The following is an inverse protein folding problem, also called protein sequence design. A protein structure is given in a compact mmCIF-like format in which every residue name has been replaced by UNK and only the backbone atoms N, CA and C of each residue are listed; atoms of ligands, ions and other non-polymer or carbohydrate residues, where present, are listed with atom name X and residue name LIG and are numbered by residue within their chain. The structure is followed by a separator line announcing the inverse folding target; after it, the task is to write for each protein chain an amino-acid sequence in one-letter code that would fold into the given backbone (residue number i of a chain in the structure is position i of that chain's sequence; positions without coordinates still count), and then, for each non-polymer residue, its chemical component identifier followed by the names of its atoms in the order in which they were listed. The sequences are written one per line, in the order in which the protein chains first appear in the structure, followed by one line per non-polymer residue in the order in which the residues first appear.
data_IF_696721646052
#
_entry.id   IF_696721646052
#
_cell.length_a   1.000
_cell.length_b   1.000
_cell.length_c   1.000
_cell.angle_alpha   90.00
_cell.angle_beta   90.00
_cell.angle_gamma   90.00
#
_symmetry.space_group_name_H-M   'P 1'
#
loop_
_entity.id
_entity.type
_entity.pdbx_description
1 polymer ?
#
# COMPACT_ATOMS: atom_id res chain seq x y z
N UNK A 1 -94.57 -5.37 -2.55
CA UNK A 1 -95.02 -5.76 -1.16
C UNK A 1 -94.54 -6.49 -0.87
N UNK A 2 -93.49 -6.77 0.53
CA UNK A 2 -92.96 -7.22 1.59
C UNK A 2 -92.36 -8.83 1.62
N UNK A 3 -91.20 -8.75 1.79
CA UNK A 3 -90.76 -10.05 2.55
C UNK A 3 -90.99 -11.49 2.35
N UNK A 4 -90.06 -12.42 2.78
CA UNK A 4 -88.62 -11.89 3.72
C UNK A 4 -87.95 -13.04 3.18
N UNK A 5 -86.38 -13.30 3.75
CA UNK A 5 -85.30 -13.81 3.78
C UNK A 5 -85.63 -15.62 3.73
N UNK A 6 -84.69 -16.53 2.85
CA UNK A 6 -83.72 -17.35 4.04
C UNK A 6 -81.94 -17.80 3.24
N UNK A 7 -81.31 -16.73 3.45
CA UNK A 7 -80.27 -17.30 3.01
C UNK A 7 -79.14 -18.39 3.27
N UNK A 8 -78.42 -19.20 2.60
CA UNK A 8 -78.04 -20.13 2.36
C UNK A 8 -76.39 -19.83 2.36
N UNK A 9 -75.82 -19.93 3.67
CA UNK A 9 -73.88 -19.81 2.99
C UNK A 9 -73.60 -21.36 2.79
N UNK A 10 -72.75 -21.30 1.49
CA UNK A 10 -71.71 -22.09 1.47
C UNK A 10 -70.18 -21.81 1.56
N UNK A 11 -69.96 -23.22 2.51
CA UNK A 11 -68.23 -22.66 3.09
C UNK A 11 -67.60 -22.35 1.86
N UNK A 12 -66.84 -21.70 1.77
CA UNK A 12 -65.50 -21.34 0.90
C UNK A 12 -64.60 -22.09 1.76
N UNK A 13 -64.23 -23.48 1.02
CA UNK A 13 -62.20 -23.53 1.81
C UNK A 13 -61.40 -22.73 0.99
N UNK A 14 -61.47 -21.67 2.17
CA UNK A 14 -59.66 -21.37 1.82
C UNK A 14 -58.46 -22.28 1.43
N UNK A 15 -57.91 -21.89 0.21
CA UNK A 15 -56.48 -22.33 -0.08
C UNK A 15 -56.22 -20.82 0.65
N UNK A 16 -54.92 -20.79 1.44
CA UNK A 16 -54.11 -20.30 1.85
C UNK A 16 -52.62 -20.44 0.52
N UNK A 17 -52.79 -19.20 -0.29
CA UNK A 17 -51.59 -19.26 -1.01
C UNK A 17 -50.27 -19.28 -0.07
N UNK A 18 -49.51 -20.61 -0.42
CA UNK A 18 -48.22 -20.74 -0.35
C UNK A 18 -47.22 -19.79 -0.45
N UNK A 19 -46.42 -18.54 0.49
CA UNK A 19 -46.02 -17.73 -0.09
C UNK A 19 -44.94 -18.35 -1.24
N UNK A 20 -44.56 -18.24 -1.74
CA UNK A 20 -43.88 -18.58 -3.22
C UNK A 20 -42.40 -17.97 -2.13
N UNK A 21 -41.12 -18.78 -1.66
CA UNK A 21 -40.02 -18.40 -1.14
C UNK A 21 -39.99 -17.45 -2.31
N UNK A 22 -38.66 -16.34 -2.19
CA UNK A 22 -38.80 -15.78 -3.21
C UNK A 22 -37.18 -16.66 -4.06
N UNK A 23 -37.56 -17.28 -5.31
CA UNK A 23 -36.16 -17.64 -5.88
C UNK A 23 -34.89 -16.48 -5.90
N UNK A 24 -33.87 -17.26 -5.17
CA UNK A 24 -32.71 -16.58 -5.39
C UNK A 24 -32.51 -16.09 -6.86
N UNK A 25 -32.78 -14.99 -7.19
CA UNK A 25 -32.73 -14.00 -8.51
C UNK A 25 -30.54 -14.09 -8.58
N UNK A 26 -30.33 -15.11 -9.59
CA UNK A 26 -28.82 -14.83 -9.71
C UNK A 26 -28.73 -13.37 -10.21
N UNK A 27 -27.83 -13.12 -8.80
CA UNK A 27 -27.41 -11.58 -9.55
C UNK A 27 -26.37 -11.65 -10.17
N UNK A 28 -26.40 -10.79 -11.41
CA UNK A 28 -25.14 -11.55 -12.67
C UNK A 28 -24.03 -10.52 -12.02
N UNK A 29 -22.88 -11.48 -12.09
CA UNK A 29 -21.16 -11.03 -10.93
C UNK A 29 -21.13 -10.02 -12.10
N UNK A 30 -20.89 -8.82 -11.50
CA UNK A 30 -20.01 -7.76 -11.92
C UNK A 30 -18.84 -8.21 -12.75
N UNK A 31 -18.21 -9.02 -12.18
CA UNK A 31 -16.75 -9.53 -12.83
C UNK A 31 -16.12 -10.74 -12.00
N UNK A 32 -15.13 -11.70 -12.51
CA UNK A 32 -14.51 -12.59 -11.79
C UNK A 32 -12.89 -12.09 -11.60
N UNK A 33 -12.46 -12.10 -10.35
CA UNK A 33 -11.21 -12.03 -9.92
C UNK A 33 -10.65 -13.74 -10.07
N UNK A 34 -9.33 -13.91 -10.52
CA UNK A 34 -9.23 -15.60 -10.48
C UNK A 34 -8.33 -15.72 -9.88
N UNK A 35 -7.81 -16.68 -8.64
CA UNK A 35 -6.73 -17.51 -8.22
C UNK A 35 -6.34 -18.63 -8.80
N UNK A 36 -5.26 -18.91 -9.13
CA UNK A 36 -4.82 -20.22 -9.67
C UNK A 36 -3.85 -20.92 -8.45
N UNK A 37 -4.31 -21.98 -8.34
CA UNK A 37 -3.37 -23.00 -6.73
C UNK A 37 -2.15 -23.22 -7.55
N UNK A 38 -2.37 -23.71 -8.44
CA UNK A 38 -1.05 -24.35 -9.16
C UNK A 38 0.45 -23.31 -9.44
N UNK A 39 -0.19 -21.88 -9.35
CA UNK A 39 0.86 -21.02 -10.27
C UNK A 39 1.86 -20.44 -8.57
N UNK A 40 3.24 -20.98 -8.08
CA UNK A 40 3.42 -20.97 -7.02
C UNK A 40 4.38 -19.72 -7.12
N UNK A 41 4.14 -18.56 -6.34
CA UNK A 41 4.94 -16.97 -6.83
C UNK A 41 5.40 -16.92 -5.71
N UNK A 42 6.05 -18.12 -4.77
CA UNK A 42 7.12 -17.29 -3.82
C UNK A 42 6.77 -17.56 -2.66
N UNK A 43 7.63 -16.93 -1.27
CA UNK A 43 6.91 -16.84 0.10
C UNK A 43 6.36 -15.49 0.27
N UNK A 44 5.39 -15.98 1.09
CA UNK A 44 5.24 -14.60 2.23
C UNK A 44 5.96 -13.28 2.42
N UNK A 45 6.26 -12.06 1.63
CA UNK A 45 7.50 -10.93 2.34
C UNK A 45 6.76 -9.89 2.66
N UNK A 46 5.20 -9.98 3.09
CA UNK A 46 4.14 -8.44 3.49
C UNK A 46 5.09 -7.26 2.59
N UNK A 47 5.06 -7.41 1.28
CA UNK A 47 5.63 -6.47 0.21
C UNK A 47 4.66 -5.05 0.59
N UNK A 48 3.42 -5.09 1.25
CA UNK A 48 2.89 -4.29 1.24
C UNK A 48 2.60 -3.42 2.09
N UNK A 49 3.17 -3.39 3.10
CA UNK A 49 3.61 -3.69 5.04
C UNK A 49 4.93 -2.29 4.87
N UNK A 50 4.74 -1.36 4.26
CA UNK A 50 5.13 0.18 4.52
C UNK A 50 4.04 1.12 4.88
N UNK A 51 5.44 2.22 5.79
CA UNK A 51 4.25 3.54 5.44
C UNK A 51 5.11 4.70 5.30
N UNK A 52 4.78 5.53 4.60
CA UNK A 52 5.45 7.06 4.71
C UNK A 52 5.39 7.56 5.90
N UNK A 53 6.32 8.58 6.55
CA UNK A 53 6.23 8.94 8.03
C UNK A 53 5.37 8.01 8.94
N UNK A 54 4.65 8.83 9.77
CA UNK A 54 3.62 8.12 10.69
C UNK A 54 4.51 7.59 12.21
N UNK A 55 5.56 8.00 12.14
CA UNK A 55 6.58 7.10 13.41
C UNK A 55 6.73 8.63 13.89
N UNK A 56 6.37 8.95 15.37
CA UNK A 56 6.58 10.12 16.41
C UNK A 56 7.51 9.67 17.00
N UNK A 57 8.49 11.25 17.07
CA UNK A 57 9.93 11.42 17.34
C UNK A 57 10.37 10.12 18.54
N UNK A 58 8.80 9.98 19.25
CA UNK A 58 9.41 9.36 20.69
C UNK A 58 8.82 7.71 20.21
N UNK A 59 9.82 6.98 20.05
CA UNK A 59 9.71 5.72 19.11
C UNK A 59 9.29 4.89 20.08
N UNK A 60 8.93 4.93 21.98
CA UNK A 60 8.54 4.13 22.29
C UNK A 60 6.93 4.72 22.70
N UNK A 61 6.36 5.80 22.34
CA UNK A 61 5.19 5.96 22.31
C UNK A 61 4.16 5.16 21.48
N UNK A 62 4.09 4.45 20.64
CA UNK A 62 3.56 3.88 19.88
C UNK A 62 3.98 2.30 20.40
N UNK A 63 3.18 1.08 20.97
CA UNK A 63 3.61 0.09 21.65
C UNK A 63 4.33 -0.98 20.75
N UNK A 64 5.59 -1.65 21.54
CA UNK A 64 6.27 -2.07 19.75
C UNK A 64 5.20 -3.52 19.24
N UNK A 65 4.61 -4.06 19.98
CA UNK A 65 3.39 -4.76 19.26
C UNK A 65 2.48 -4.56 18.00
N UNK A 66 2.83 -3.04 17.99
CA UNK A 66 1.87 -2.39 17.00
C UNK A 66 2.45 -2.33 15.91
N UNK A 67 3.57 -2.15 15.73
CA UNK A 67 4.82 -2.31 14.66
C UNK A 67 5.16 -3.80 14.45
N UNK A 68 5.15 -4.45 15.30
CA UNK A 68 5.68 -6.09 14.91
C UNK A 68 4.25 -6.70 14.34
N UNK A 69 3.13 -6.55 14.50
CA UNK A 69 1.90 -7.59 13.91
C UNK A 69 1.48 -7.74 12.84
N UNK A 70 1.76 -6.44 12.28
CA UNK A 70 1.41 -6.22 10.52
C UNK A 70 2.41 -6.34 9.60
N UNK A 71 3.25 -6.68 10.47
CA UNK A 71 4.86 -7.00 9.02
C UNK A 71 5.25 -6.29 8.69
N UNK A 72 5.67 -5.05 9.84
CA UNK A 72 6.04 -4.05 9.15
C UNK A 72 7.34 -4.41 8.51
N UNK A 73 7.76 -3.44 7.00
CA UNK A 73 8.87 -3.66 6.38
C UNK A 73 9.39 -2.48 5.71
N UNK A 74 8.95 -1.88 5.40
CA UNK A 74 9.67 -0.22 5.17
C UNK A 74 9.08 0.86 5.85
N UNK A 75 9.71 2.03 6.39
CA UNK A 75 9.42 3.17 6.73
C UNK A 75 10.41 4.29 5.67
N UNK A 76 9.22 5.54 5.41
CA UNK A 76 9.99 6.59 4.83
C UNK A 76 9.94 7.71 5.32
N UNK A 77 11.19 8.20 5.82
CA UNK A 77 11.21 9.18 6.64
C UNK A 77 11.93 10.44 6.32
N UNK A 78 11.69 11.47 6.93
CA UNK A 78 12.21 13.19 6.94
C UNK A 78 10.95 14.09 5.88
N UNK A 79 10.15 13.99 6.36
CA UNK A 79 8.59 14.07 6.08
C UNK A 79 8.72 15.73 5.95
N UNK A 80 7.85 16.47 5.27
CA UNK A 80 7.45 17.90 5.52
C UNK A 80 6.84 18.51 6.70
N UNK A 81 7.05 19.83 6.73
CA UNK A 81 5.98 20.57 7.67
C UNK A 81 6.04 20.43 9.06
N UNK A 82 7.63 19.90 9.23
CA UNK A 82 8.20 20.08 10.87
C UNK A 82 8.63 21.49 11.35
N UNK A 83 7.61 22.10 12.68
CA UNK A 83 7.32 23.13 13.00
C UNK A 83 9.22 23.25 13.23
N UNK A 84 9.61 24.91 13.46
CA UNK A 84 10.72 25.37 13.57
C UNK A 84 10.88 25.14 14.86
N UNK A 85 12.35 24.65 15.49
CA UNK A 85 13.82 24.88 14.88
C UNK A 85 13.96 23.47 14.15
N UNK A 86 13.02 23.19 12.89
CA UNK A 86 13.31 21.93 12.34
C UNK A 86 13.57 21.84 10.29
N UNK A 87 13.61 23.53 9.91
CA UNK A 87 13.17 23.42 8.66
C UNK A 87 13.98 23.41 7.28
N UNK A 88 15.02 22.84 8.36
CA UNK A 88 16.12 21.89 7.38
C UNK A 88 17.50 22.96 6.92
N UNK A 89 18.41 22.38 6.11
CA UNK A 89 19.83 23.23 5.52
C UNK A 89 19.49 24.55 5.51
N UNK A 90 18.60 25.02 4.09
CA UNK A 90 18.25 26.13 4.18
C UNK A 90 17.81 27.37 5.00
N UNK A 91 17.12 26.52 6.07
CA UNK A 91 16.44 27.99 7.30
C UNK A 91 17.90 27.74 8.34
N UNK A 92 18.91 26.97 7.75
CA UNK A 92 20.22 27.48 8.81
C UNK A 92 20.66 26.03 9.75
N UNK A 93 22.02 25.92 10.14
CA UNK A 93 22.71 24.77 10.69
C UNK A 93 21.71 24.10 12.13
N UNK A 94 21.07 25.35 12.76
CA UNK A 94 20.30 24.47 13.77
C UNK A 94 19.04 23.75 13.48
N UNK A 95 18.63 24.23 12.60
CA UNK A 95 17.26 23.87 11.62
C UNK A 95 17.45 22.34 10.83
N UNK A 96 18.65 22.56 10.20
CA UNK A 96 19.14 21.34 9.61
C UNK A 96 19.42 20.16 10.99
N UNK A 97 20.66 20.24 11.83
CA UNK A 97 20.80 19.69 12.72
C UNK A 97 19.10 18.99 13.35
N UNK A 98 18.89 19.67 13.61
CA UNK A 98 16.99 18.92 14.34
C UNK A 98 16.48 17.83 13.29
N UNK A 99 16.14 18.55 12.04
CA UNK A 99 15.53 17.47 10.97
C UNK A 99 16.58 16.33 10.75
N UNK A 100 18.03 16.34 10.89
CA UNK A 100 18.12 15.22 10.66
C UNK A 100 18.39 14.36 11.98
N UNK A 101 18.36 14.77 12.95
CA UNK A 101 17.79 14.22 14.21
C UNK A 101 16.35 13.43 14.16
N UNK A 102 15.43 13.92 13.87
CA UNK A 102 14.11 13.45 13.47
C UNK A 102 14.27 12.04 12.51
N UNK A 103 14.54 12.22 10.95
CA UNK A 103 15.58 11.29 10.48
C UNK A 103 15.72 10.18 11.02
N UNK A 104 17.17 10.18 12.10
CA UNK A 104 18.07 9.08 12.39
C UNK A 104 17.01 8.76 13.60
N UNK A 105 15.59 9.21 14.69
CA UNK A 105 14.93 8.85 15.37
C UNK A 105 13.96 7.70 14.45
N UNK A 106 13.46 8.08 13.52
CA UNK A 106 12.85 7.52 12.37
C UNK A 106 13.52 6.61 12.09
N UNK A 107 14.78 6.43 11.56
CA UNK A 107 15.59 5.63 11.25
C UNK A 107 16.11 4.02 12.27
N UNK A 108 16.04 4.80 13.46
CA UNK A 108 16.38 3.62 14.83
C UNK A 108 15.05 3.20 15.27
N UNK A 109 14.14 3.53 14.88
CA UNK A 109 12.47 3.16 15.13
C UNK A 109 12.84 1.90 14.26
N UNK A 110 12.62 1.87 12.71
CA UNK A 110 12.32 0.95 11.72
C UNK A 110 13.46 -0.41 11.79
N UNK A 111 14.72 0.14 12.07
CA UNK A 111 15.80 -0.77 12.42
C UNK A 111 15.65 -1.52 13.84
N UNK A 112 15.08 -1.05 15.09
CA UNK A 112 14.59 -1.50 15.67
C UNK A 112 13.37 -2.91 15.71
N UNK A 113 12.79 -2.72 14.30
CA UNK A 113 11.81 -3.83 13.76
C UNK A 113 11.68 -4.24 12.98
N UNK A 114 13.03 -4.41 12.45
CA UNK A 114 13.65 -5.02 11.51
C UNK A 114 13.15 -4.06 9.69
N UNK A 115 12.54 -3.39 9.84
CA UNK A 115 12.26 -2.29 9.05
C UNK A 115 13.56 -1.76 8.38
N UNK A 116 13.07 -1.95 6.64
CA UNK A 116 14.52 -1.04 5.92
C UNK A 116 13.82 0.84 6.12
N UNK A 117 14.76 1.81 6.38
CA UNK A 117 14.27 2.78 5.88
C UNK A 117 14.42 3.68 4.32
N UNK A 118 13.96 4.44 4.38
CA UNK A 118 13.95 5.52 3.07
C UNK A 118 13.75 6.52 3.51
N UNK A 119 14.57 7.42 3.18
CA UNK A 119 15.79 8.80 3.79
C UNK A 119 15.18 9.52 2.75
N UNK A 120 13.87 10.57 2.59
CA UNK A 120 13.66 11.43 1.90
C UNK A 120 14.58 12.53 1.56
N UNK A 121 15.81 12.47 1.17
CA UNK A 121 16.72 13.15 0.99
C UNK A 121 16.50 14.96 0.88
N UNK A 122 16.21 15.22 -0.08
CA UNK A 122 15.42 16.72 -0.49
C UNK A 122 15.55 17.48 0.44
N UNK A 123 14.03 16.71 1.62
CA UNK A 123 13.54 17.08 2.39
C UNK A 123 14.68 17.86 3.48
N UNK A 124 15.47 17.14 4.25
CA UNK A 124 16.61 17.35 4.82
C UNK A 124 17.48 18.68 4.20
N UNK A 125 17.12 19.56 2.55
CA UNK A 125 17.58 20.78 2.20
C UNK A 125 16.95 21.89 2.35
N UNK A 126 15.29 21.54 2.98
CA UNK A 126 14.56 22.53 3.14
C UNK A 126 13.28 22.24 2.52
N UNK A 127 12.24 22.39 3.04
CA UNK A 127 10.77 22.32 2.76
C UNK A 127 10.16 23.71 1.39
N UNK A 128 9.66 22.82 0.70
CA UNK A 128 9.50 23.64 -1.16
C UNK A 128 8.18 24.39 -1.04
N UNK A 129 7.25 23.90 -0.31
CA UNK A 129 5.89 24.62 0.06
C UNK A 129 5.91 26.07 0.92
N UNK A 130 7.08 25.78 1.86
CA UNK A 130 7.02 27.21 3.24
C UNK A 130 8.05 27.94 2.63
N UNK A 131 9.55 27.39 2.39
CA UNK A 131 10.71 28.16 1.87
C UNK A 131 11.10 28.77 0.58
N UNK A 132 10.25 29.89 0.14
CA UNK A 132 11.78 31.08 -0.98
C UNK A 132 12.58 30.50 -1.18
N UNK A 133 13.28 29.73 -0.57
CA UNK A 133 15.22 29.51 -0.72
C UNK A 133 15.45 29.00 -1.68
N UNK A 134 16.93 29.16 -2.63
CA UNK A 134 16.82 29.10 -3.74
C UNK A 134 17.02 27.20 -4.13
N UNK A 135 16.35 27.40 -5.35
CA UNK A 135 16.52 25.82 -6.02
C UNK A 135 17.89 24.91 -6.14
N UNK A 136 18.25 24.18 -5.98
CA UNK A 136 19.35 23.30 -6.53
C UNK A 136 19.78 23.83 -7.91
N UNK A 137 21.13 24.63 -8.39
CA UNK A 137 21.71 24.98 -9.34
C UNK A 137 20.85 26.07 -10.34
N UNK A 138 20.18 27.16 -9.54
CA UNK A 138 19.65 28.50 -9.68
C UNK A 138 21.05 29.15 -9.82
N UNK A 139 20.43 29.93 -10.77
CA UNK A 139 21.83 30.80 -11.54
C UNK A 139 22.96 30.31 -12.14
N UNK A 140 22.89 28.51 -12.14
CA UNK A 140 24.15 27.72 -12.30
C UNK A 140 25.10 27.40 -11.40
N UNK A 141 24.18 27.87 -9.99
CA UNK A 141 25.20 27.55 -8.90
C UNK A 141 24.71 26.45 -8.42
N UNK A 142 25.51 25.27 -7.93
CA UNK A 142 25.28 23.94 -7.27
C UNK A 142 26.19 23.87 -6.15
N UNK A 143 26.84 24.87 -5.82
CA UNK A 143 27.86 25.17 -4.60
C UNK A 143 26.71 24.63 -3.18
N UNK A 144 25.61 25.49 -3.09
CA UNK A 144 25.12 24.92 -1.41
C UNK A 144 25.05 23.41 -1.60
N UNK A 145 24.07 23.23 -2.84
CA UNK A 145 23.40 21.79 -2.72
C UNK A 145 24.65 20.97 -2.73
N UNK A 146 25.63 21.10 -3.63
CA UNK A 146 26.94 20.18 -2.90
C UNK A 146 27.28 20.30 -1.67
N UNK A 147 27.58 21.06 -0.98
CA UNK A 147 28.12 21.24 0.26
C UNK A 147 27.24 21.05 1.08
N UNK A 148 25.55 20.57 0.98
CA UNK A 148 24.57 20.15 1.87
C UNK A 148 24.73 18.48 1.68
N UNK A 149 25.03 17.71 0.29
CA UNK A 149 24.96 16.84 -0.21
C UNK A 149 26.09 16.19 0.81
N UNK A 150 27.88 17.13 0.92
CA UNK A 150 28.44 16.23 1.71
C UNK A 150 28.25 16.16 3.16
N UNK A 151 27.49 17.44 3.98
CA UNK A 151 27.08 17.15 4.82
C UNK A 151 25.66 16.05 5.69
N UNK A 152 25.31 15.69 4.68
CA UNK A 152 24.47 14.18 4.33
C UNK A 152 24.93 13.19 4.95
N UNK A 153 26.08 12.87 4.05
CA UNK A 153 27.21 12.17 4.21
C UNK A 153 27.93 12.00 5.23
N UNK A 154 28.32 12.86 5.75
CA UNK A 154 29.28 12.94 6.64
C UNK A 154 28.28 12.65 7.79
N UNK A 155 27.05 13.03 8.02
CA UNK A 155 26.38 12.83 9.13
C UNK A 155 25.96 11.43 9.54
N UNK A 156 25.92 10.68 8.03
CA UNK A 156 25.63 9.66 7.39
C UNK A 156 26.77 8.25 7.83
N UNK A 157 27.81 9.18 8.15
CA UNK A 157 28.94 8.12 8.57
C UNK A 157 29.79 8.12 10.53
N UNK A 158 28.60 9.70 10.80
CA UNK A 158 28.73 9.97 11.83
C UNK A 158 27.79 9.54 12.94
N UNK A 159 26.44 9.44 12.84
CA UNK A 159 25.73 8.65 12.92
C UNK A 159 25.58 6.82 12.69
N UNK A 160 26.91 6.27 11.84
CA UNK A 160 27.20 4.84 11.61
C UNK A 160 25.57 4.01 11.28
N UNK A 161 25.43 4.74 10.41
CA UNK A 161 23.90 4.10 9.19
C UNK A 161 24.35 3.10 8.96
N UNK A 162 23.73 2.00 8.49
CA UNK A 162 23.99 0.85 8.60
C UNK A 162 23.10 0.68 7.02
N UNK A 163 24.24 0.58 5.84
CA UNK A 163 23.97 0.99 4.48
C UNK A 163 22.84 0.02 3.98
N UNK A 164 22.90 -1.06 4.44
CA UNK A 164 21.85 -2.27 4.14
C UNK A 164 20.44 -2.28 4.32
N UNK A 165 20.05 -0.85 5.17
CA UNK A 165 18.71 -0.85 5.51
C UNK A 165 18.49 0.51 5.32
N UNK A 166 19.74 1.53 5.05
CA UNK A 166 19.40 3.19 4.98
C UNK A 166 19.16 3.11 3.28
N UNK A 167 17.84 3.90 2.99
CA UNK A 167 17.69 3.84 1.42
C UNK A 167 17.88 5.63 1.28
N UNK A 168 18.52 5.98 0.37
CA UNK A 168 18.68 7.52 -0.21
C UNK A 168 17.39 7.51 -1.54
N UNK A 169 16.57 7.86 -0.68
CA UNK A 169 15.36 8.99 -2.27
C UNK A 169 16.20 10.47 -2.53
N UNK A 170 16.51 10.36 -3.65
CA UNK A 170 16.71 11.65 -4.08
C UNK A 170 15.55 12.70 -3.72
N UNK A 171 14.69 13.00 -4.28
CA UNK A 171 13.54 13.84 -4.78
C UNK A 171 12.19 13.29 -4.67
N UNK A 172 11.69 13.50 -3.97
CA UNK A 172 9.81 13.70 -3.77
C UNK A 172 9.16 14.20 -4.86
N UNK A 173 8.24 13.51 -6.21
CA UNK A 173 7.40 13.99 -7.04
C UNK A 173 8.02 15.24 -7.82
N UNK A 174 9.26 15.06 -8.40
CA UNK A 174 10.42 16.18 -9.02
C UNK A 174 9.55 16.41 -10.33
N UNK A 175 8.88 15.86 -10.98
CA UNK A 175 7.85 16.37 -12.07
C UNK A 175 6.51 16.97 -11.40
N UNK A 176 6.15 17.11 -10.43
CA UNK A 176 5.15 18.25 -9.74
C UNK A 176 5.50 19.51 -9.60
N UNK A 177 4.34 20.17 -9.83
CA UNK A 177 4.94 21.55 -9.88
C UNK A 177 5.37 22.68 -8.43
N UNK A 178 4.34 21.43 -7.55
CA UNK A 178 4.15 21.67 -6.22
C UNK A 178 5.74 21.66 -5.28
N UNK A 179 6.38 21.25 -5.90
CA UNK A 179 7.61 20.43 -5.68
C UNK A 179 8.86 21.10 -6.26
N UNK A 180 8.68 21.14 -7.55
CA UNK A 180 9.72 21.27 -8.47
C UNK A 180 9.31 22.34 -9.25
N UNK A 181 9.42 23.66 -9.59
CA UNK A 181 8.74 25.15 -10.44
C UNK A 181 10.38 25.15 -11.37
N UNK A 182 11.33 24.22 -11.55
CA UNK A 182 12.44 24.66 -12.19
C UNK A 182 12.14 23.91 -13.52
N UNK A 183 13.43 24.18 -14.48
CA UNK A 183 13.73 22.97 -15.60
C UNK A 183 13.86 21.86 -15.37
N UNK A 184 13.09 20.71 -15.98
CA UNK A 184 13.44 19.36 -15.81
C UNK A 184 15.26 19.33 -16.23
N UNK A 185 16.20 20.10 -16.64
CA UNK A 185 17.34 19.49 -17.22
C UNK A 185 18.19 19.93 -15.82
N UNK A 186 17.24 20.86 -14.91
CA UNK A 186 17.52 21.44 -13.60
C UNK A 186 17.78 20.54 -12.85
N UNK A 187 16.46 19.84 -12.81
CA UNK A 187 16.15 18.14 -11.84
C UNK A 187 17.15 17.19 -12.14
N UNK A 188 17.64 17.07 -13.38
CA UNK A 188 17.88 15.64 -14.16
C UNK A 188 19.39 15.93 -13.55
N UNK A 189 19.94 17.11 -13.71
CA UNK A 189 21.39 17.51 -13.07
C UNK A 189 21.41 17.53 -11.75
N UNK A 190 20.47 17.78 -10.59
CA UNK A 190 20.25 17.46 -9.36
C UNK A 190 20.69 16.09 -8.89
N UNK A 191 19.81 15.23 -9.59
CA UNK A 191 19.99 13.97 -9.65
C UNK A 191 21.34 13.11 -9.91
N UNK A 192 22.04 13.59 -11.09
CA UNK A 192 23.28 13.10 -11.53
C UNK A 192 24.11 13.08 -10.21
N UNK A 193 23.82 14.71 -9.91
CA UNK A 193 25.12 15.41 -8.67
C UNK A 193 25.06 14.63 -7.27
N UNK A 194 23.89 14.17 -6.86
CA UNK A 194 23.36 13.32 -5.53
C UNK A 194 24.01 12.08 -5.58
N UNK A 195 23.37 11.40 -7.26
CA UNK A 195 23.57 9.93 -7.50
C UNK A 195 25.03 10.02 -7.02
N UNK A 196 26.34 10.65 -7.76
CA UNK A 196 27.52 10.66 -8.04
C UNK A 196 28.07 11.09 -6.58
N UNK A 197 27.33 11.64 -6.12
CA UNK A 197 27.80 12.11 -4.37
C UNK A 197 27.94 10.87 -3.48
N UNK A 198 26.63 10.66 -3.77
CA UNK A 198 26.66 9.31 -2.78
C UNK A 198 27.46 7.90 -3.22
N UNK A 199 27.48 7.91 -4.46
CA UNK A 199 28.67 6.76 -5.22
C UNK A 199 30.10 6.38 -4.61
N UNK A 200 30.19 7.82 -4.79
CA UNK A 200 31.78 8.56 -4.53
C UNK A 200 31.88 8.11 -2.96
N UNK A 201 30.94 8.41 -1.62
CA UNK A 201 30.93 8.18 -0.70
C UNK A 201 31.29 6.92 -0.47
N UNK A 202 29.67 5.87 -0.66
CA UNK A 202 29.65 4.61 -0.19
C UNK A 202 29.88 3.38 -1.56
N UNK A 203 30.02 3.98 -2.94
CA UNK A 203 29.80 2.77 -3.75
C UNK A 203 28.36 2.29 -3.99
N UNK A 204 28.37 1.00 -4.26
CA UNK A 204 27.07 0.07 -4.14
C UNK A 204 26.48 -0.13 -2.97
N UNK A 205 26.86 0.00 -1.82
CA UNK A 205 26.60 -0.15 -0.63
C UNK A 205 25.18 0.26 -0.07
N UNK A 206 25.23 1.55 -0.24
CA UNK A 206 24.16 2.26 -0.47
C UNK A 206 23.47 2.29 -1.11
N UNK A 207 21.83 2.04 -1.25
CA UNK A 207 20.85 1.71 -2.11
C UNK A 207 20.59 3.07 -2.51
N UNK A 208 20.28 3.45 -3.68
CA UNK A 208 19.63 4.88 -4.21
C UNK A 208 18.63 4.35 -4.97
N UNK A 209 17.26 5.31 -4.69
CA UNK A 209 15.71 5.31 -5.02
C UNK A 209 15.49 6.38 -5.70
N UNK A 210 14.91 6.24 -6.99
CA UNK A 210 14.23 7.27 -7.70
C UNK A 210 13.59 7.09 -8.83
N UNK A 211 13.15 7.93 -10.10
CA UNK A 211 12.80 9.22 -9.22
C UNK A 211 11.90 9.89 -8.63
N UNK A 212 10.84 8.78 -8.30
CA UNK A 212 9.97 9.22 -7.20
C UNK A 212 8.55 9.80 -7.55
N UNK A 213 8.61 9.78 -8.77
CA UNK A 213 7.44 10.52 -9.58
C UNK A 213 6.11 10.45 -9.21
N UNK A 214 5.35 11.51 -9.13
CA UNK A 214 3.87 11.68 -9.02
C UNK A 214 2.87 10.81 -9.83
N UNK A 215 3.34 10.71 -11.29
CA UNK A 215 2.85 9.98 -12.33
C UNK A 215 3.14 8.65 -12.59
N UNK A 216 2.97 7.63 -13.40
CA UNK A 216 2.92 6.87 -13.84
C UNK A 216 4.37 6.75 -14.90
N UNK A 217 5.28 5.07 -15.00
CA UNK A 217 6.23 5.08 -15.93
C UNK A 217 5.45 4.67 -17.07
N UNK A 218 5.26 5.31 -18.13
CA UNK A 218 4.73 5.41 -19.75
C UNK A 218 5.75 5.71 -20.54
N UNK A 219 5.81 5.04 -22.10
CA UNK A 219 6.50 6.30 -23.12
C UNK A 219 6.17 7.25 -23.96
N UNK A 220 4.32 7.41 -23.31
CA UNK A 220 4.11 8.31 -23.88
C UNK A 220 4.33 9.76 -22.33
N UNK A 221 4.57 9.34 -21.53
CA UNK A 221 5.04 10.80 -20.21
C UNK A 221 6.18 11.04 -20.44
N UNK A 222 6.31 12.32 -20.87
CA UNK A 222 7.23 12.71 -21.21
C UNK A 222 8.65 12.91 -20.30
N UNK A 223 7.92 13.19 -19.24
CA UNK A 223 9.17 13.12 -17.79
C UNK A 223 10.04 11.92 -17.61
N UNK A 224 9.63 10.97 -18.01
CA UNK A 224 9.57 9.45 -17.81
C UNK A 224 10.79 9.24 -18.93
N UNK A 225 10.34 9.64 -20.41
CA UNK A 225 11.15 9.19 -21.22
C UNK A 225 12.43 10.36 -21.60
N UNK A 226 12.38 11.18 -20.70
CA UNK A 226 13.41 12.47 -21.00
C UNK A 226 14.61 11.58 -19.75
N UNK A 227 13.93 11.51 -18.56
CA UNK A 227 14.48 10.65 -17.64
C UNK A 227 15.47 9.56 -17.75
N UNK A 228 14.83 8.12 -18.17
CA UNK A 228 15.17 7.32 -18.50
C UNK A 228 16.57 7.46 -20.19
N UNK A 229 16.36 8.54 -20.66
CA UNK A 229 17.25 9.05 -21.98
C UNK A 229 18.54 9.75 -20.85
N UNK A 230 17.92 10.65 -19.99
CA UNK A 230 19.61 11.16 -19.45
C UNK A 230 20.23 9.85 -18.41
N UNK A 231 19.58 9.24 -17.96
CA UNK A 231 20.35 8.70 -16.62
C UNK A 231 20.91 7.54 -17.41
N UNK A 232 20.34 6.78 -18.40
CA UNK A 232 21.56 5.88 -19.40
C UNK A 232 22.98 6.81 -19.48
N UNK A 233 22.60 7.59 -20.39
CA UNK A 233 23.19 8.46 -21.02
C UNK A 233 24.26 9.04 -20.08
N UNK A 234 24.05 9.64 -18.79
CA UNK A 234 24.88 10.03 -17.89
C UNK A 234 25.70 8.89 -16.50
N UNK A 235 25.12 7.81 -16.92
CA UNK A 235 25.62 6.64 -16.27
C UNK A 235 24.76 6.65 -14.76
N UNK A 236 23.96 7.31 -14.25
CA UNK A 236 23.09 7.21 -12.80
C UNK A 236 22.07 6.98 -12.70
N UNK A 237 21.86 5.38 -13.25
CA UNK A 237 20.39 4.70 -12.65
C UNK A 237 21.05 4.42 -11.20
N UNK A 238 19.24 4.53 -11.13
CA UNK A 238 18.60 3.95 -9.65
C UNK A 238 19.06 2.78 -9.17
N UNK A 239 19.24 2.06 -7.76
CA UNK A 239 19.07 1.00 -7.35
C UNK A 239 17.73 0.05 -7.87
N UNK A 240 17.04 1.57 -7.27
CA UNK A 240 15.38 0.97 -6.69
C UNK A 240 14.83 1.98 -7.84
N UNK A 241 13.62 1.39 -8.82
CA UNK A 241 12.76 2.75 -9.24
C UNK A 241 11.61 2.32 -8.48
N UNK A 242 11.32 3.82 -8.56
CA UNK A 242 10.05 4.00 -7.56
C UNK A 242 9.48 5.12 -8.33
N UNK A 243 7.78 5.28 -7.99
CA UNK A 243 7.07 6.12 -8.47
C UNK A 243 5.52 5.95 -7.64
N UNK A 244 4.80 6.68 -7.67
CA UNK A 244 3.17 6.87 -7.26
C UNK A 244 2.21 6.36 -7.36
N UNK A 245 1.32 5.90 -6.82
CA UNK A 245 0.30 4.94 -7.09
C UNK A 245 -0.93 5.39 -6.47
N UNK A 246 -0.86 7.25 -6.06
CA UNK A 246 -1.84 8.09 -5.39
C UNK A 246 -2.92 8.51 -6.24
N UNK A 247 -2.59 8.71 -7.39
CA UNK A 247 -3.98 9.40 -8.53
C UNK A 247 -5.48 9.02 -8.17
N UNK A 248 -5.21 7.68 -7.96
CA UNK A 248 -6.16 6.99 -8.08
C UNK A 248 -7.16 6.95 -9.45
N UNK A 249 -9.02 6.82 -9.76
CA UNK A 249 -8.75 6.48 -10.89
C UNK A 249 -8.81 4.96 -11.03
N UNK A 250 -7.93 4.99 -12.71
CA UNK A 250 -8.28 3.36 -12.60
C UNK A 250 -6.27 2.87 -12.64
N UNK A 251 -5.44 3.59 -12.06
CA UNK A 251 -4.32 3.41 -11.66
C UNK A 251 -4.10 2.05 -11.13
N UNK A 252 -3.38 1.06 -11.38
CA UNK A 252 -3.35 -0.27 -10.70
C UNK A 252 -1.56 -0.76 -11.37
N UNK A 253 -1.15 -1.83 -10.52
CA UNK A 253 0.20 -2.15 -10.31
C UNK A 253 0.51 -2.71 -11.76
N UNK A 254 -0.54 -3.51 -12.78
CA UNK A 254 -0.68 -3.96 -13.70
C UNK A 254 0.07 -3.72 -15.07
N UNK A 255 -0.76 -2.48 -15.03
CA UNK A 255 -0.83 -0.88 -16.03
C UNK A 255 1.07 -0.32 -15.49
N UNK A 256 0.68 -0.22 -14.74
CA UNK A 256 1.53 0.55 -14.64
C UNK A 256 3.23 -0.25 -14.36
N UNK A 257 3.45 -1.27 -14.48
CA UNK A 257 4.37 -2.12 -14.32
C UNK A 257 5.13 -2.90 -15.69
N UNK A 258 3.64 -3.08 -16.66
CA UNK A 258 3.82 -2.61 -18.07
C UNK A 258 4.57 -1.56 -18.91
N UNK A 259 3.96 -0.71 -18.37
CA UNK A 259 4.78 0.64 -19.15
C UNK A 259 5.81 0.75 -18.29
N UNK A 260 5.94 0.77 -17.19
CA UNK A 260 7.73 0.32 -17.07
C UNK A 260 8.55 -0.28 -17.50
N UNK A 261 8.25 -1.84 -17.78
CA UNK A 261 8.74 -2.76 -18.70
C UNK A 261 8.98 -1.64 -20.10
N UNK A 262 8.09 -1.47 -20.47
CA UNK A 262 8.37 -0.87 -22.06
C UNK A 262 9.22 0.38 -21.76
N UNK A 263 9.10 1.13 -21.19
CA UNK A 263 10.18 2.44 -20.89
C UNK A 263 11.46 1.77 -20.70
N UNK A 264 11.74 0.39 -19.71
CA UNK A 264 13.35 -0.05 -19.91
C UNK A 264 13.40 -0.84 -20.63
N UNK A 265 12.71 -1.31 -21.37
CA UNK A 265 13.26 -2.09 -22.93
C UNK A 265 13.65 -0.95 -24.27
N UNK A 266 12.78 -0.04 -24.02
CA UNK A 266 13.15 0.73 -25.04
C UNK A 266 14.46 1.54 -24.77
N UNK A 267 14.44 2.05 -23.73
CA UNK A 267 15.92 2.55 -23.15
C UNK A 267 17.20 1.60 -23.18
N UNK A 268 17.01 0.65 -23.35
CA UNK A 268 17.63 -0.78 -22.91
C UNK A 268 18.50 -0.47 -21.81
N UNK A 269 17.78 -0.20 -20.01
CA UNK A 269 17.56 -0.24 -18.74
C UNK A 269 17.63 -1.16 -18.25
N UNK A 270 18.34 -1.45 -17.38
CA UNK A 270 18.42 -2.62 -16.21
C UNK A 270 16.64 -2.75 -15.69
N UNK A 271 16.12 -4.36 -15.27
CA UNK A 271 15.34 -4.39 -14.83
C UNK A 271 15.71 -4.69 -13.46
N UNK A 272 16.07 -3.37 -12.65
CA UNK A 272 16.33 -2.79 -10.95
C UNK A 272 14.81 -3.35 -10.67
N UNK A 273 15.14 -3.39 -8.72
CA UNK A 273 14.00 -3.50 -8.12
C UNK A 273 13.30 -2.00 -8.13
N UNK A 274 11.85 -2.78 -7.96
CA UNK A 274 10.45 -1.54 -7.62
C UNK A 274 10.41 -1.30 -6.18
N UNK A 275 10.46 -0.18 -5.81
CA UNK A 275 9.30 0.17 -4.68
C UNK A 275 8.66 0.90 -5.05
N UNK A 276 7.22 1.05 -4.53
CA UNK A 276 6.30 1.65 -5.14
C UNK A 276 5.98 2.59 -3.29
N UNK A 277 6.96 3.39 -3.28
CA UNK A 277 6.92 3.93 -1.51
C UNK A 277 5.87 5.61 -1.40
N UNK A 278 4.98 5.24 -2.16
CA UNK A 278 3.41 6.16 -1.76
C UNK A 278 2.38 5.10 -2.52
N UNK A 279 1.60 4.62 -1.81
CA UNK A 279 0.58 4.30 -2.91
C UNK A 279 -0.86 4.24 -1.70
N UNK A 280 -2.04 4.17 -2.50
CA UNK A 280 -3.76 4.42 -2.11
C UNK A 280 -4.00 5.97 -2.00
N UNK A 281 -4.80 6.42 -2.34
CA UNK A 281 -5.56 7.85 -2.33
C UNK A 281 -6.05 7.93 -0.90
N UNK A 282 -6.24 9.36 0.00
CA UNK A 282 -6.60 9.02 1.22
C UNK A 282 -7.87 8.52 1.17
N UNK A 283 -8.49 8.40 0.81
CA UNK A 283 -10.02 7.75 0.35
C UNK A 283 -9.96 6.05 0.15
N UNK A 284 -9.20 6.06 0.42
CA UNK A 284 -8.52 4.25 -0.60
C UNK A 284 -8.21 3.75 1.07
N UNK A 285 -7.80 4.18 2.03
CA UNK A 285 -7.26 3.91 3.32
C UNK A 285 -8.20 3.22 3.94
N UNK A 286 -9.02 2.61 3.53
CA UNK A 286 -10.05 1.55 4.17
C UNK A 286 -9.77 -0.10 4.35
N UNK A 287 -10.32 -0.54 4.80
CA UNK A 287 -10.09 -2.26 5.13
C UNK A 287 -10.19 -2.75 4.07
N UNK A 288 -11.06 -2.67 2.78
CA UNK A 288 -11.24 -3.24 1.34
C UNK A 288 -9.89 -2.21 0.20
N UNK A 289 -9.67 -0.99 0.56
CA UNK A 289 -8.54 -0.76 -0.25
C UNK A 289 -7.14 -1.52 0.12
N UNK A 290 -7.26 -1.57 1.42
CA UNK A 290 -5.89 -2.03 1.68
C UNK A 290 -5.75 -2.94 1.22
N UNK A 291 -6.79 -4.25 1.58
CA UNK A 291 -6.80 -5.47 0.92
C UNK A 291 -6.49 -5.79 -0.67
N UNK A 292 -7.52 -4.80 -1.38
CA UNK A 292 -7.02 -4.35 -2.88
C UNK A 292 -5.49 -4.24 -3.19
N UNK A 293 -4.75 -3.10 -2.50
CA UNK A 293 -3.54 -2.71 -2.51
C UNK A 293 -2.47 -3.87 -2.24
N UNK A 294 -2.73 -4.10 -1.35
CA UNK A 294 -2.09 -5.73 -1.28
C UNK A 294 -1.78 -6.98 -2.11
N UNK A 295 -3.10 -7.15 -2.81
CA UNK A 295 -3.25 -8.17 -3.70
C UNK A 295 -2.12 -7.36 -5.33
N UNK A 296 -2.52 -5.99 -5.57
CA UNK A 296 -1.73 -5.37 -6.21
C UNK A 296 -0.11 -5.54 -6.63
N UNK A 297 0.34 -5.39 -4.99
CA UNK A 297 1.89 -5.10 -4.77
C UNK A 297 2.17 -6.54 -4.88
N UNK A 298 2.02 -7.45 -4.28
CA UNK A 298 1.92 -8.77 -4.03
C UNK A 298 2.28 -9.50 -5.27
N UNK A 299 1.51 -9.22 -6.27
CA UNK A 299 1.51 -9.62 -7.91
C UNK A 299 2.45 -9.11 -8.76
N UNK A 300 2.97 -8.20 -8.36
CA UNK A 300 4.16 -7.60 -9.17
C UNK A 300 6.13 -7.77 -8.45
N UNK A 301 5.66 -8.50 -7.26
CA UNK A 301 6.79 -8.42 -6.34
C UNK A 301 7.43 -7.10 -5.83
N UNK A 302 6.33 -5.98 -6.10
CA UNK A 302 6.61 -4.93 -5.70
C UNK A 302 6.82 -4.31 -4.09
N UNK A 303 7.47 -4.09 -3.02
CA UNK A 303 7.31 -4.00 -1.88
C UNK A 303 6.40 -2.20 -1.94
N UNK A 304 5.87 -1.97 -0.87
CA UNK A 304 4.94 -0.74 -1.25
C UNK A 304 4.93 -0.05 0.08
N UNK A 305 4.89 1.34 0.38
CA UNK A 305 4.58 2.08 1.18
C UNK A 305 3.35 2.64 1.38
N UNK A 306 2.21 2.97 2.49
CA UNK A 306 0.72 3.26 2.73
C UNK A 306 1.21 5.09 2.54
N UNK A 307 0.67 5.46 1.69
CA UNK A 307 0.69 6.95 1.54
C UNK A 307 0.13 7.69 3.53
N UNK A 308 0.57 8.99 3.24
CA UNK A 308 0.02 9.71 4.74
C UNK A 308 -0.61 10.90 4.49
N UNK A 309 -1.76 11.05 3.96
CA UNK A 309 -2.62 12.18 3.67
C UNK A 309 -2.46 13.14 5.30
N UNK A 310 -2.17 13.31 6.17
CA UNK A 310 -2.36 14.26 7.45
C UNK A 310 -1.31 15.38 7.31
N UNK A 311 -1.61 16.05 7.86
CA UNK A 311 -0.83 17.55 8.47
C UNK A 311 0.08 17.12 9.80
N UNK A 312 1.15 17.97 10.23
CA UNK A 312 1.85 18.38 11.41
C UNK A 312 0.48 18.09 12.56
N UNK A 313 0.19 17.26 13.94
CA UNK A 313 1.49 16.43 13.43
C UNK A 313 0.85 15.03 13.65
N UNK A 314 -0.36 14.90 13.00
CA UNK A 314 -0.36 13.41 12.59
C UNK A 314 0.22 12.84 11.45
N UNK A 315 1.17 13.89 10.40
CA UNK A 315 2.14 13.28 9.70
C UNK A 315 3.18 12.71 10.33
N UNK A 316 3.52 12.77 11.72
CA UNK A 316 4.15 12.02 12.52
C UNK A 316 4.00 11.27 13.48
N UNK A 317 2.72 10.96 13.44
CA UNK A 317 2.05 9.81 13.84
C UNK A 317 1.13 9.30 13.36
N UNK A 318 0.16 7.87 14.40
CA UNK A 318 -0.48 6.93 13.94
C UNK A 318 0.25 5.74 12.68
N UNK A 319 1.03 5.26 12.55
CA UNK A 319 1.70 4.46 11.66
C UNK A 319 0.87 4.55 10.43
N UNK A 320 1.12 6.04 9.37
CA UNK A 320 -0.01 6.21 8.47
C UNK A 320 -1.49 5.97 8.46
N UNK A 321 -2.15 6.75 9.81
CA UNK A 321 -3.19 5.85 10.07
C UNK A 321 -3.60 4.56 10.31
N UNK A 322 -2.92 3.53 10.25
CA UNK A 322 -3.27 2.33 10.73
C UNK A 322 -3.72 2.00 12.11
N UNK A 323 -3.22 3.12 12.88
CA UNK A 323 -3.63 2.86 14.71
C UNK A 323 -4.22 4.31 14.47
N UNK A 324 -5.02 4.45 15.60
CA UNK A 324 -5.34 6.01 16.40
C UNK A 324 -5.23 5.75 17.94
N UNK A 325 -5.48 6.82 18.49
CA UNK A 325 -5.51 7.31 20.06
C UNK A 325 -6.31 7.85 20.24
N UNK A 326 -6.75 8.00 21.82
CA UNK A 326 -8.24 9.10 22.15
C UNK A 326 -7.77 10.80 21.93
N UNK A 327 -8.75 10.83 21.19
CA UNK A 327 -9.16 12.24 20.74
C UNK A 327 -8.63 12.73 19.65
N UNK A 328 -8.04 11.41 19.19
CA UNK A 328 -7.56 11.87 17.14
C UNK A 328 -8.77 12.60 16.48
N UNK A 329 -8.23 13.22 15.56
CA UNK A 329 -6.86 14.06 15.54
C UNK A 329 -6.53 14.87 16.39
N UNK A 330 -7.33 15.37 17.01
CA UNK A 330 -7.25 16.57 18.39
C UNK A 330 -6.17 16.01 19.17
N UNK A 331 -6.02 14.97 19.12
CA UNK A 331 -4.19 14.39 20.05
C UNK A 331 -3.88 15.05 20.64
N UNK A 332 -2.72 15.51 21.40
CA UNK A 332 -1.65 16.05 21.71
C UNK A 332 -0.54 15.37 21.00
N UNK A 333 0.59 15.70 20.61
CA UNK A 333 1.21 15.02 19.84
C UNK A 333 1.79 13.98 20.79
N UNK A 334 2.31 13.98 22.22
CA UNK A 334 3.22 12.97 22.82
C UNK A 334 2.02 12.59 24.00
N UNK A 335 0.62 12.20 23.10
CA UNK A 335 -0.66 11.68 23.97
C UNK A 335 -0.25 9.69 23.49
N UNK A 336 -0.97 9.61 24.45
CA UNK A 336 -0.28 7.36 24.44
C UNK A 336 -2.06 7.05 24.33
N UNK A 337 -2.02 6.00 24.81
CA UNK A 337 -3.27 5.00 24.57
C UNK A 337 -3.61 4.35 23.07
N UNK A 338 -2.60 4.17 22.20
CA UNK A 338 -3.01 3.74 20.68
C UNK A 338 -3.83 2.88 20.36
N UNK A 339 -4.83 2.53 19.76
CA UNK A 339 -5.35 1.07 19.32
C UNK A 339 -5.74 1.17 17.86
N UNK A 340 -5.71 -0.33 17.27
CA UNK A 340 -5.89 -0.65 15.87
C UNK A 340 -7.10 0.17 14.97
N UNK A 341 -7.12 0.60 13.97
CA UNK A 341 -8.07 1.34 13.01
C UNK A 341 -8.33 -0.09 12.23
N UNK A 342 -9.68 -0.14 11.41
CA UNK A 342 -9.77 -1.44 10.73
C UNK A 342 -8.63 -2.03 9.66
N UNK A 343 -8.21 -1.22 9.19
CA UNK A 343 -6.78 -1.85 8.43
C UNK A 343 -5.84 -2.04 8.65
N UNK A 344 -5.64 -1.76 10.00
CA UNK A 344 -4.54 -2.34 10.80
C UNK A 344 -4.85 -3.87 10.82
N UNK A 345 -6.51 -4.31 10.95
CA UNK A 345 -6.88 -5.48 10.91
C UNK A 345 -6.48 -6.45 10.37
N UNK A 346 -6.50 -5.75 8.90
CA UNK A 346 -6.45 -6.28 7.33
C UNK A 346 -4.74 -6.58 7.07
N UNK A 347 -3.81 -5.24 7.60
CA UNK A 347 -2.46 -5.91 7.78
C UNK A 347 -2.27 -6.98 8.28
N UNK A 348 -2.61 -6.94 10.08
CA UNK A 348 -2.39 -7.79 10.79
C UNK A 348 -2.57 -9.44 10.30
N UNK A 349 -3.68 -9.44 10.00
CA UNK A 349 -4.34 -10.94 9.22
C UNK A 349 -3.57 -10.90 8.23
N UNK A 350 -3.32 -10.30 7.15
CA UNK A 350 -2.00 -10.60 5.76
C UNK A 350 -0.77 -11.15 6.86
N UNK A 351 -0.17 -10.54 7.72
CA UNK A 351 1.53 -10.74 8.19
C UNK A 351 1.04 -12.24 8.94
N UNK A 352 0.11 -12.68 9.83
CA UNK A 352 -0.10 -13.18 10.41
C UNK A 352 -0.83 -14.79 10.10
N UNK A 353 -1.91 -14.29 9.31
CA UNK A 353 -2.54 -15.86 9.16
C UNK A 353 -2.51 -16.25 7.81
N UNK A 354 -1.97 -14.97 6.80
CA UNK A 354 -1.67 -15.45 5.37
C UNK A 354 -0.24 -15.81 4.83
N UNK A 355 0.12 -17.33 5.61
CA UNK A 355 1.27 -17.77 5.89
C UNK A 355 1.45 -19.28 4.52
N UNK A 356 2.64 -19.17 3.91
CA UNK A 356 3.42 -20.55 3.27
C UNK A 356 3.73 -19.85 2.00
N UNK A 357 3.22 -19.86 0.65
CA UNK A 357 3.52 -19.54 -0.36
C UNK A 357 2.28 -18.91 -0.73
N UNK A 358 2.97 -17.73 -1.59
CA UNK A 358 1.82 -16.80 -2.52
C UNK A 358 1.37 -17.68 -3.73
N UNK A 359 0.47 -17.19 -4.59
CA UNK A 359 -0.11 -18.03 -5.48
C UNK A 359 -0.76 -16.97 -6.63
N UNK A 360 -0.40 -17.37 -7.84
CA UNK A 360 -1.12 -16.51 -8.76
C UNK A 360 -2.52 -15.79 -8.88
N UNK A 361 -2.52 -14.37 -8.88
CA UNK A 361 -3.94 -13.83 -9.26
C UNK A 361 -3.97 -12.92 -9.74
N UNK A 362 -5.13 -12.58 -10.38
CA UNK A 362 -5.69 -11.78 -10.81
C UNK A 362 -6.83 -11.02 -10.74
N UNK A 363 -6.74 -9.35 -11.03
CA UNK A 363 -8.01 -8.70 -10.34
C UNK A 363 -9.64 -8.98 -11.80
N UNK A 364 -11.14 -8.84 -11.09
CA UNK A 364 -11.54 -8.90 -12.04
C UNK A 364 -11.55 -7.86 -13.09
N UNK A 365 -12.17 -8.39 -14.44
CA UNK A 365 -11.83 -7.27 -15.10
C UNK A 365 -11.98 -5.93 -15.34
N UNK A 366 -13.16 -5.64 -14.28
CA UNK A 366 -13.13 -4.37 -14.33
C UNK A 366 -12.40 -2.99 -13.54
N UNK A 367 -11.28 -3.80 -12.91
CA UNK A 367 -10.64 -3.63 -11.73
C UNK A 367 -10.91 -3.62 -10.45
N UNK A 368 -11.86 -3.72 -10.04
CA UNK A 368 -13.45 -3.34 -9.04
C UNK A 368 -12.73 -4.29 -7.34
N UNK A 369 -12.27 -5.44 -7.84
CA UNK A 369 -12.31 -6.28 -7.34
C UNK A 369 -10.50 -7.21 -6.87
N UNK A 370 -10.10 -7.30 -6.32
CA UNK A 370 -9.17 -7.92 -6.11
C UNK A 370 -8.62 -8.66 -5.32
N UNK A 371 -8.00 -10.12 -5.63
CA UNK A 371 -7.46 -11.16 -4.33
C UNK A 371 -6.02 -11.52 -4.33
N UNK A 372 -5.76 -11.36 -3.36
CA UNK A 372 -3.99 -11.90 -2.61
C UNK A 372 -4.51 -13.80 -1.87
N UNK A 373 -3.63 -14.69 -2.16
CA UNK A 373 -3.87 -15.82 -1.87
C UNK A 373 -2.75 -16.18 -1.08
N UNK A 374 -2.81 -17.49 -0.46
CA UNK A 374 -1.66 -18.01 -0.30
C UNK A 374 -1.87 -19.90 0.44
N UNK A 375 -1.20 -20.39 0.32
CA UNK A 375 -1.39 -21.92 0.45
C UNK A 375 -0.03 -22.07 1.19
N UNK A 376 -0.44 -22.65 2.63
CA UNK A 376 0.33 -23.76 3.91
C UNK A 376 -0.09 -24.58 3.56
N UNK A 377 0.94 -25.58 3.19
CA UNK A 377 0.76 -26.37 2.49
C UNK A 377 1.02 -27.59 3.73
N UNK A 378 1.51 -27.17 5.46
CA UNK A 378 1.96 -27.64 6.33
C UNK A 378 0.89 -27.70 7.29
N UNK A 379 -0.13 -26.64 7.10
CA UNK A 379 -1.43 -26.45 7.64
C UNK A 379 -2.08 -26.98 6.78
N UNK A 380 -2.35 -27.25 6.02
CA UNK A 380 -3.05 -27.92 4.75
C UNK A 380 -4.05 -26.72 4.24
N UNK A 381 -3.93 -25.38 4.09
CA UNK A 381 -4.77 -24.91 4.71
C UNK A 381 -4.34 -23.56 3.42
N UNK A 382 -5.92 -22.72 2.39
CA UNK A 382 -5.68 -22.30 1.21
C UNK A 382 -6.14 -20.84 2.20
N UNK A 383 -5.58 -20.02 1.74
CA UNK A 383 -5.97 -18.13 2.40
C UNK A 383 -6.42 -17.58 1.50
N UNK A 384 -7.70 -16.80 1.26
CA UNK A 384 -7.54 -15.47 0.26
C UNK A 384 -8.23 -14.54 0.96
N UNK A 385 -7.85 -13.04 0.78
CA UNK A 385 -7.55 -11.84 0.99
C UNK A 385 -8.15 -11.05 0.27
N UNK A 386 -9.76 -10.55 0.05
CA UNK A 386 -10.16 -9.93 -1.10
C UNK A 386 -10.85 -8.45 -0.28
N UNK A 387 -10.59 -7.63 -1.52
CA UNK A 387 -11.33 -6.25 -0.81
C UNK A 387 -11.58 -5.36 -2.94
N UNK A 388 -12.80 -4.71 -2.54
CA UNK A 388 -13.30 -3.75 -3.26
C UNK A 388 -12.34 -2.58 -3.51
N UNK A 389 -12.44 -1.94 -4.40
CA UNK A 389 -11.66 -0.74 -4.67
C UNK A 389 -12.95 0.20 -4.57
N UNK A 390 -13.56 0.35 -3.24
CA UNK A 390 -14.28 1.18 -2.73
C UNK A 390 -15.99 1.28 -3.28
N UNK A 391 -16.03 0.55 -4.16
CA UNK A 391 -16.88 0.02 -4.54
C UNK A 391 -18.34 -1.00 -4.03
N UNK A 392 -19.31 -1.01 -4.30
CA UNK A 392 -20.63 -1.93 -3.85
C UNK A 392 -20.79 -2.74 -4.70
N UNK A 393 -21.00 -4.01 -4.73
CA UNK A 393 -21.67 -4.79 -5.61
C UNK A 393 -21.46 -6.30 -5.68
N UNK A 394 -21.36 -7.15 -6.29
CA UNK A 394 -21.53 -8.47 -6.44
C UNK A 394 -20.31 -9.01 -7.53
N UNK A 395 -19.32 -9.97 -6.96
CA UNK A 395 -17.96 -10.37 -7.65
C UNK A 395 -17.86 -12.15 -7.36
N UNK A 396 -17.51 -12.66 -8.41
CA UNK A 396 -17.34 -14.23 -8.35
C UNK A 396 -15.57 -13.95 -8.11
N UNK A 397 -15.00 -14.54 -6.83
CA UNK A 397 -13.62 -15.18 -6.85
C UNK A 397 -13.49 -16.77 -7.08
N UNK A 398 -12.93 -16.80 -8.51
CA UNK A 398 -12.84 -17.94 -9.36
C UNK A 398 -11.99 -18.42 -8.65
N UNK A 399 -11.35 -19.77 -7.82
CA UNK A 399 -10.34 -20.38 -7.42
C UNK A 399 -10.18 -22.03 -8.25
N UNK A 400 -8.93 -21.65 -8.66
CA UNK A 400 -8.76 -22.53 -9.95
C UNK A 400 -7.48 -23.97 -9.39
N UNK A 401 -7.16 -25.06 -10.12
CA UNK A 401 -6.39 -25.97 -10.14
C UNK A 401 -6.42 -26.20 -8.29
N UNK A 402 -7.25 -26.86 -8.15
CA UNK A 402 -7.70 -27.54 -6.29
C UNK A 402 -6.86 -28.68 -6.88
N UNK A 403 -6.98 -29.61 -7.65
CA UNK A 403 -6.01 -30.66 -7.80
C UNK A 403 -4.69 -30.70 -8.06
N UNK A 404 -3.85 -29.35 -7.53
CA UNK A 404 -2.14 -29.07 -7.72
C UNK A 404 -2.44 -29.27 -6.26
N UNK A 405 -3.45 -29.15 -4.98
CA UNK A 405 -3.29 -29.66 -3.73
C UNK A 405 -4.04 -31.16 -3.20
N UNK A 406 -3.73 -31.94 -4.58
CA UNK A 406 -4.22 -32.99 -4.04
C UNK A 406 -5.61 -33.42 -4.34
N UNK A 407 -7.14 -32.39 -4.21
CA UNK A 407 -8.38 -32.46 -4.23
C UNK A 407 -8.60 -33.17 -5.63
N UNK A 408 -9.80 -34.02 -5.46
CA UNK A 408 -10.26 -34.46 -6.81
C UNK A 408 -10.81 -33.27 -7.46
N UNK A 409 -11.31 -33.49 -9.08
CA UNK A 409 -11.94 -32.70 -9.80
C UNK A 409 -13.01 -32.35 -9.49
N UNK A 410 -13.88 -32.78 -8.52
CA UNK A 410 -14.93 -32.07 -7.95
C UNK A 410 -15.37 -32.79 -6.26
N UNK A 411 -15.96 -31.64 -5.38
CA UNK A 411 -15.98 -32.60 -4.03
C UNK A 411 -16.75 -31.28 -3.48
N UNK A 412 -16.28 -31.14 -2.03
CA UNK A 412 -16.87 -29.89 -1.27
C UNK A 412 -15.69 -29.87 -0.21
N UNK A 413 -15.58 -28.59 0.33
CA UNK A 413 -14.75 -28.46 1.30
C UNK A 413 -15.49 -27.21 2.04
N UNK A 414 -15.05 -27.00 3.02
CA UNK A 414 -15.42 -26.06 4.43
C UNK A 414 -14.95 -24.83 4.47
N UNK A 415 -16.18 -23.85 4.26
CA UNK A 415 -15.09 -22.41 4.02
C UNK A 415 -15.59 -21.55 5.15
N UNK A 416 -14.41 -20.79 5.84
CA UNK A 416 -14.60 -20.00 7.26
C UNK A 416 -14.72 -18.48 6.42
N UNK A 417 -15.16 -18.01 6.80
CA UNK A 417 -15.57 -15.93 6.20
C UNK A 417 -15.24 -15.50 7.58
N UNK A 418 -14.51 -14.63 7.38
CA UNK A 418 -13.73 -13.42 7.84
C UNK A 418 -14.38 -11.81 7.09
N UNK A 419 -14.84 -10.88 7.78
CA UNK A 419 -15.16 -9.32 7.72
C UNK A 419 -14.16 -8.26 8.47
N UNK A 420 -13.77 -7.77 7.99
CA UNK A 420 -12.50 -6.66 8.07
C UNK A 420 -13.39 -5.24 8.08
N UNK A 421 -14.47 -4.34 9.00
CA UNK A 421 -14.81 -3.51 8.87
C UNK A 421 -13.65 -2.76 8.93
N UNK A 422 -14.34 -1.12 8.20
CA UNK A 422 -13.58 0.28 8.09
C UNK A 422 -14.32 0.54 9.37
N UNK A 423 -13.71 1.43 10.11
CA UNK A 423 -14.27 2.41 11.05
C UNK A 423 -13.64 4.21 10.41
N UNK A 424 -13.25 4.27 9.21
CA UNK A 424 -11.79 5.54 9.48
C UNK A 424 -11.06 5.44 9.94
N UNK A 425 -10.34 6.25 9.64
CA UNK A 425 -9.04 6.52 10.53
C UNK A 425 -8.82 6.93 11.44
N UNK A 426 -9.53 6.91 12.01
CA UNK A 426 -10.05 7.76 13.80
C UNK A 426 -10.63 6.14 14.49
N UNK A 427 -11.52 5.44 13.73
CA UNK A 427 -12.64 4.18 14.68
C UNK A 427 -11.63 3.45 15.18
N UNK A 428 -11.74 3.17 16.48
CA UNK A 428 -11.14 1.67 16.58
C UNK A 428 -12.00 0.42 16.46
N UNK A 429 -11.38 -0.50 15.98
CA UNK A 429 -11.35 -1.69 15.59
C UNK A 429 -10.78 -3.09 16.50
N UNK A 430 -11.09 -3.39 17.03
CA UNK A 430 -10.98 -4.24 17.78
C UNK A 430 -10.44 -6.26 17.22
N UNK A 431 -11.22 -6.34 16.38
CA UNK A 431 -11.17 -7.69 15.99
C UNK A 431 -11.88 -8.07 14.60
N UNK A 432 -11.27 -8.21 13.13
CA UNK A 432 -12.35 -9.00 12.21
C UNK A 432 -13.36 -9.95 12.80
N UNK A 433 -14.70 -9.84 12.48
CA UNK A 433 -15.82 -10.81 12.46
C UNK A 433 -16.12 -11.65 11.70
N UNK A 434 -16.75 -12.76 12.09
CA UNK A 434 -16.78 -13.83 11.03
C UNK A 434 -17.84 -13.95 10.37
N UNK A 435 -18.34 -13.28 9.13
CA UNK A 435 -19.22 -13.96 8.22
C UNK A 435 -19.89 -15.11 8.23
N UNK A 436 -19.49 -15.94 8.77
CA UNK A 436 -19.88 -17.60 8.72
C UNK A 436 -19.12 -19.18 8.47
N UNK A 437 -19.77 -19.73 8.50
CA UNK A 437 -19.10 -20.68 8.11
C UNK A 437 -19.86 -21.42 6.82
N UNK A 438 -19.32 -21.86 5.58
CA UNK A 438 -20.00 -22.59 4.74
C UNK A 438 -19.78 -23.75 4.29
N UNK A 439 -20.16 -25.00 5.12
CA UNK A 439 -19.82 -26.43 5.27
C UNK A 439 -20.73 -26.90 3.83
N UNK A 440 -19.93 -27.82 3.49
CA UNK A 440 -19.62 -28.46 2.26
C UNK A 440 -20.24 -27.55 1.28
N UNK A 441 -19.05 -26.70 0.93
CA UNK A 441 -18.99 -26.04 -0.40
C UNK A 441 -18.84 -26.89 -1.39
N UNK A 442 -19.61 -26.59 -2.55
CA UNK A 442 -19.22 -27.44 -3.73
C UNK A 442 -18.21 -27.06 -5.05
N UNK A 443 -17.37 -28.12 -5.30
CA UNK A 443 -16.56 -27.51 -6.23
C UNK A 443 -16.95 -28.39 -7.64
N UNK A 444 -16.53 -27.77 -8.64
CA UNK A 444 -16.42 -29.16 -9.79
C UNK A 444 -15.56 -28.33 -10.85
N UNK A 445 -15.25 -29.59 -11.82
CA UNK A 445 -14.22 -28.89 -13.09
C UNK A 445 -13.19 -28.08 -12.47
N UNK A 446 -12.70 -28.66 -11.33
CA UNK A 446 -11.19 -28.34 -10.68
C UNK A 446 -11.37 -26.96 -10.26
N UNK A 447 -12.59 -26.61 -10.21
CA UNK A 447 -12.78 -24.97 -9.47
C UNK A 447 -13.72 -25.06 -8.58
N UNK A 448 -13.07 -24.33 -7.68
CA UNK A 448 -14.50 -23.68 -6.67
C UNK A 448 -14.57 -22.10 -6.55
N UNK A 449 -15.82 -21.45 -6.81
CA UNK A 449 -16.40 -20.07 -6.73
C UNK A 449 -16.80 -19.74 -5.52
N UNK A 450 -16.09 -18.27 -4.99
CA UNK A 450 -16.36 -17.87 -3.76
C UNK A 450 -17.85 -16.85 -4.31
N UNK A 451 -19.01 -16.36 -3.86
CA UNK A 451 -19.52 -14.71 -4.12
C UNK A 451 -19.33 -13.65 -3.01
N UNK A 452 -18.28 -12.81 -3.80
CA UNK A 452 -17.98 -11.27 -2.83
C UNK A 452 -19.48 -10.66 -3.07
N UNK A 453 -20.68 -10.40 -1.65
CA UNK A 453 -21.65 -9.41 -1.69
C UNK A 453 -20.84 -8.36 -0.89
N UNK A 454 -19.99 -7.67 -1.84
CA UNK A 454 -20.16 -5.81 -1.01
C UNK A 454 -21.10 -5.20 -0.91
N UNK A 455 -21.48 -4.99 0.32
CA UNK A 455 -22.63 -4.21 0.50
C UNK A 455 -21.97 -3.27 1.19
N UNK A 456 -20.98 -2.54 1.16
CA UNK A 456 -20.65 -1.11 1.94
C UNK A 456 -19.12 -0.89 1.10
N UNK A 457 -18.56 0.04 0.89
CA UNK A 457 -16.80 0.48 0.41
C UNK A 457 -15.85 0.13 1.11
N UNK A 458 -16.10 -0.04 2.69
CA UNK A 458 -14.68 0.09 3.46
C UNK A 458 -14.56 -1.82 3.70
N UNK A 459 -15.49 -2.67 3.89
CA UNK A 459 -14.89 -3.78 4.42
C UNK A 459 -14.55 -4.63 3.28
N UNK A 460 -13.53 -5.32 3.17
CA UNK A 460 -12.66 -6.30 3.06
C UNK A 460 -12.82 -7.51 3.36
N UNK A 461 -12.59 -8.89 2.91
CA UNK A 461 -13.40 -10.15 3.59
C UNK A 461 -11.97 -11.20 3.71
N UNK A 462 -11.89 -11.87 4.05
CA UNK A 462 -11.53 -13.22 4.05
C UNK A 462 -11.65 -14.59 3.97
N UNK A 463 -11.24 -15.62 3.34
CA UNK A 463 -11.90 -17.05 3.28
C UNK A 463 -10.76 -18.22 3.36
N UNK A 464 -11.20 -18.99 4.19
CA UNK A 464 -10.44 -19.81 4.44
C UNK A 464 -11.14 -21.23 4.46
N UNK A 465 -10.25 -22.20 3.73
CA UNK A 465 -10.61 -23.56 3.75
C UNK A 465 -8.90 -24.51 3.83
N UNK A 466 -9.70 -25.79 4.19
CA UNK A 466 -8.48 -26.97 4.58
C UNK A 466 -9.15 -27.64 3.22
N UNK A 467 -7.53 -28.92 2.87
CA UNK A 467 -7.98 -29.43 1.74
C UNK A 467 -6.55 -30.66 2.21
#
# INVERSE_FOLDING_TARGET
MKSSLLALLPAFLGVTPVAAIPGLVPRQSSGTAVVSLSNNTGSTNHLASGIIFGIPDNASQIPDHMYTDWGFNFARGGGPSLPSPAGGWLAGRTQYENRMKEVMSNYQAAKKFGAKFICLYETLYGEWDLNNGPYPGDNGNWTDWDTFTQAVIADMKSYGVSLDDFIIEIFNEVDGSWYWTRSQSQALEMWRRSYNAFRKAFGTDVTIQGPSTSAEPKLSNGWWTTFAQYIKTNNCIPDTWTWHMESGGSQNMLESTAGFHSLLDHYGLPYNNININEYATASEQVSSGGAWWISQLERVDAPGLRGNWQGYPGLYDYLANLVSKPNAPNAAANATGYFPNGEYKVYKYYAQSMTGHRVGTMPSPDMVVDVYATVDTKARVVRLLAGSRQKKGTWTIEVKTLSALGLPSHGTVNITCLAFPSAGWWGKVEAPSSCGKYPSTSYSDDKLDIILYQTDTGTAYAWEFSY
#
